data_IF_863861857360
#
_entry.id   IF_863861857360
#
_cell.length_a   1.000
_cell.length_b   1.000
_cell.length_c   1.000
_cell.angle_alpha   90.00
_cell.angle_beta   90.00
_cell.angle_gamma   90.00
#
_symmetry.space_group_name_H-M   'P 1'
#
loop_
_entity.id
_entity.type
_entity.pdbx_description
1 polymer ?
#
# COMPACT_ATOMS: atom_id res chain seq x y z
N UNK A 1 16.79 3.23 -30.83
CA UNK A 1 17.26 2.79 -29.45
C UNK A 1 16.75 1.68 -29.11
N UNK A 2 17.68 0.84 -28.14
CA UNK A 2 17.28 -0.08 -27.40
C UNK A 2 16.63 0.43 -26.08
N UNK A 3 15.50 0.33 -25.23
CA UNK A 3 14.67 0.09 -24.20
C UNK A 3 15.13 -0.64 -23.48
N UNK A 4 15.74 -0.37 -22.14
CA UNK A 4 15.68 -1.66 -20.74
C UNK A 4 14.69 -2.01 -20.62
N UNK A 5 15.01 -3.53 -20.71
CA UNK A 5 13.69 -4.48 -20.01
C UNK A 5 13.45 -4.44 -18.37
N UNK A 6 12.81 -4.51 -17.56
CA UNK A 6 12.60 -4.63 -16.34
C UNK A 6 11.33 -5.33 -16.35
N UNK A 7 11.78 -6.22 -15.43
CA UNK A 7 10.69 -7.22 -14.79
C UNK A 7 10.73 -6.85 -13.47
N UNK A 8 9.09 -6.23 -12.91
CA UNK A 8 8.80 -6.49 -11.69
C UNK A 8 7.86 -7.73 -10.89
N UNK A 9 8.32 -8.47 -10.00
CA UNK A 9 7.63 -9.76 -9.47
C UNK A 9 6.78 -8.84 -8.29
N UNK A 10 5.42 -9.17 -8.41
CA UNK A 10 4.70 -9.36 -7.32
C UNK A 10 3.50 -7.81 -8.05
N UNK A 11 2.51 -8.15 -7.74
CA UNK A 11 0.97 -6.84 -8.31
C UNK A 11 0.75 -6.31 -6.69
N UNK A 12 0.98 -6.15 -5.68
CA UNK A 12 0.66 -5.72 -4.55
C UNK A 12 1.42 -4.66 -4.32
N UNK A 13 1.52 -3.58 -3.50
CA UNK A 13 0.86 -2.10 -2.70
C UNK A 13 2.72 -1.98 -3.42
N UNK A 14 3.81 -2.97 -3.29
CA UNK A 14 4.96 -2.38 -3.22
C UNK A 14 5.38 -2.83 -4.13
N UNK A 15 5.14 -3.76 -5.19
CA UNK A 15 5.48 -4.15 -6.53
C UNK A 15 4.91 -3.23 -7.65
N UNK A 16 3.43 -3.29 -7.60
CA UNK A 16 2.95 -2.00 -8.30
C UNK A 16 3.31 -0.44 -7.90
N UNK A 17 3.82 0.02 -6.86
CA UNK A 17 4.20 1.56 -6.61
C UNK A 17 6.10 1.46 -6.91
N UNK A 18 6.78 0.04 -6.88
CA UNK A 18 8.18 0.33 -7.65
C UNK A 18 8.02 0.15 -9.41
N UNK A 19 6.98 -0.35 -9.88
CA UNK A 19 6.34 -0.57 -11.06
C UNK A 19 6.58 1.13 -11.92
N UNK A 20 5.92 1.42 -10.94
CA UNK A 20 5.46 3.00 -11.38
C UNK A 20 6.72 3.77 -11.15
N UNK A 21 7.35 4.04 -10.10
CA UNK A 21 8.22 5.16 -9.73
C UNK A 21 9.69 4.82 -11.34
N UNK A 22 9.68 3.01 -11.51
CA UNK A 22 10.77 3.22 -12.13
C UNK A 22 9.96 3.54 -13.82
N UNK A 23 8.79 3.60 -14.06
CA UNK A 23 8.84 3.62 -15.31
C UNK A 23 9.02 5.70 -15.45
N UNK A 24 8.50 6.35 -14.08
CA UNK A 24 8.47 7.69 -14.17
C UNK A 24 10.09 7.80 -14.11
N UNK A 25 11.07 7.74 -13.62
CA UNK A 25 11.82 7.67 -13.18
C UNK A 25 13.09 7.72 -14.18
N UNK A 26 12.74 6.09 -14.94
CA UNK A 26 13.54 5.49 -16.28
C UNK A 26 13.13 5.54 -17.74
N UNK A 27 12.84 6.83 -18.38
CA UNK A 27 12.06 6.96 -19.59
C UNK A 27 12.76 6.19 -21.09
N UNK A 28 13.74 5.42 -20.44
CA UNK A 28 14.48 4.62 -21.48
C UNK A 28 13.74 2.92 -21.06
N UNK A 29 13.29 2.86 -19.74
CA UNK A 29 12.92 1.12 -19.07
C UNK A 29 11.48 0.88 -20.22
N UNK A 30 11.29 -0.26 -20.53
CA UNK A 30 10.01 -0.77 -20.65
C UNK A 30 9.88 -1.90 -19.23
N UNK A 31 8.59 -1.36 -18.74
CA UNK A 31 8.71 -2.23 -17.21
C UNK A 31 7.18 -3.03 -16.92
N UNK A 32 7.54 -4.44 -16.86
CA UNK A 32 6.62 -5.40 -17.20
C UNK A 32 6.11 -6.22 -15.49
N UNK A 33 4.79 -6.01 -14.76
CA UNK A 33 4.73 -6.62 -13.58
C UNK A 33 4.19 -8.16 -14.10
N UNK A 34 4.87 -8.74 -13.21
CA UNK A 34 4.80 -9.89 -13.50
C UNK A 34 3.88 -10.90 -11.81
N UNK A 35 3.19 -11.53 -11.80
CA UNK A 35 2.39 -11.82 -10.33
C UNK A 35 1.14 -13.48 -11.10
N UNK A 36 1.42 -14.06 -9.99
CA UNK A 36 0.69 -15.34 -9.66
C UNK A 36 -0.81 -14.37 -9.46
N UNK A 37 -1.32 -13.51 -8.47
CA UNK A 37 -2.46 -12.49 -8.17
C UNK A 37 -2.36 -10.99 -8.21
N UNK A 38 -3.36 -10.53 -8.63
CA UNK A 38 -3.35 -9.52 -8.67
C UNK A 38 -4.88 -8.77 -7.84
N UNK A 39 -4.93 -7.43 -7.61
CA UNK A 39 -6.14 -6.74 -6.99
C UNK A 39 -7.17 -7.80 -7.90
N UNK A 40 -8.12 -8.37 -6.76
CA UNK A 40 -8.63 -7.57 -5.43
C UNK A 40 -7.93 -9.35 -4.67
N UNK A 41 -7.11 -9.84 -5.18
CA UNK A 41 -6.84 -11.10 -4.35
C UNK A 41 -4.77 -10.82 -3.61
N UNK A 42 -4.58 -9.66 -3.55
CA UNK A 42 -3.19 -9.93 -2.96
C UNK A 42 -3.04 -9.69 -1.55
N UNK A 43 -2.66 -9.49 -0.74
CA UNK A 43 -1.95 -9.35 0.76
C UNK A 43 -2.71 -8.39 0.94
N UNK A 44 -1.85 -6.88 -0.02
CA UNK A 44 -2.70 -5.57 0.40
C UNK A 44 -4.36 -5.34 0.02
N UNK A 45 -4.63 -6.04 -0.43
CA UNK A 45 -6.28 -6.14 -0.67
C UNK A 45 -6.88 -6.30 0.70
N UNK A 46 -6.55 -7.33 1.57
CA UNK A 46 -7.20 -7.32 2.59
C UNK A 46 -6.44 -6.26 3.95
N UNK A 47 -5.57 -5.55 3.32
CA UNK A 47 -4.98 -4.43 4.51
C UNK A 47 -5.88 -3.37 4.95
N UNK A 48 -5.93 -2.99 6.36
CA UNK A 48 -6.55 -2.10 6.75
C UNK A 48 -6.43 -0.81 6.35
N UNK A 49 -5.19 -0.77 5.91
CA UNK A 49 -4.87 0.73 4.78
C UNK A 49 -4.65 2.04 6.02
N UNK A 50 -4.45 1.89 7.20
CA UNK A 50 -4.38 3.09 8.17
C UNK A 50 -2.72 3.02 8.83
N UNK A 51 -2.07 4.53 7.91
CA UNK A 51 -0.55 4.82 7.61
C UNK A 51 -0.24 5.02 9.26
N UNK A 52 0.41 4.14 9.95
CA UNK A 52 1.13 4.23 11.07
C UNK A 52 2.19 2.86 11.14
N UNK A 53 3.33 3.08 11.64
CA UNK A 53 4.57 1.90 11.44
C UNK A 53 4.60 1.51 12.87
N UNK A 54 5.39 0.76 13.28
CA UNK A 54 5.81 -0.12 14.48
C UNK A 54 7.55 0.35 13.89
N UNK A 55 8.36 0.40 14.76
CA UNK A 55 9.85 0.52 14.22
C UNK A 55 10.40 -1.49 13.95
N UNK A 56 11.05 -1.24 12.87
CA UNK A 56 11.98 -2.50 12.43
C UNK A 56 13.42 -2.50 12.91
N UNK A 57 13.46 -3.58 13.67
CA UNK A 57 14.88 -3.59 14.87
C UNK A 57 15.73 -3.71 13.50
N UNK A 58 16.11 -4.11 12.81
CA UNK A 58 16.92 -4.26 11.39
C UNK A 58 17.22 -3.04 10.84
N UNK A 59 16.65 -1.98 11.18
CA UNK A 59 16.53 -0.54 9.73
C UNK A 59 16.71 0.62 10.93
N UNK A 60 17.90 1.49 10.38
CA UNK A 60 18.09 2.60 11.32
C UNK A 60 16.70 3.48 11.27
N UNK A 61 16.16 3.90 12.13
CA UNK A 61 15.26 5.01 12.39
C UNK A 61 15.26 5.83 11.58
N UNK A 62 15.94 6.89 11.08
CA UNK A 62 16.24 7.60 10.35
C UNK A 62 15.81 7.30 9.16
N UNK A 63 16.47 5.86 8.39
CA UNK A 63 15.74 5.48 7.26
C UNK A 63 14.32 4.91 7.28
N UNK A 64 13.78 4.65 8.02
CA UNK A 64 12.53 4.94 8.39
C UNK A 64 11.59 4.74 8.25
N UNK A 65 12.17 6.76 9.17
CA UNK A 65 11.37 8.07 8.88
C UNK A 65 11.43 8.73 7.85
N UNK A 66 12.70 8.58 6.55
CA UNK A 66 12.72 9.22 5.48
C UNK A 66 11.84 8.43 4.68
N UNK A 67 11.49 6.82 4.42
CA UNK A 67 10.19 6.33 4.26
C UNK A 67 9.22 6.80 4.22
N UNK A 68 8.84 6.85 5.66
CA UNK A 68 7.39 7.13 6.00
C UNK A 68 7.36 8.25 5.66
N UNK A 69 7.91 9.37 5.65
CA UNK A 69 7.70 10.25 5.44
C UNK A 69 7.20 10.92 3.68
N UNK A 70 8.24 10.10 2.88
CA UNK A 70 8.19 9.89 1.51
C UNK A 70 6.61 9.73 1.06
N UNK A 71 6.08 8.28 1.67
CA UNK A 71 5.38 7.90 1.67
C UNK A 71 4.12 8.75 1.97
N UNK A 72 3.97 9.41 3.51
CA UNK A 72 2.81 10.48 3.82
C UNK A 72 2.73 11.21 2.61
N UNK A 73 3.51 11.71 2.48
CA UNK A 73 3.64 13.45 1.53
C UNK A 73 3.24 12.95 -0.04
N UNK A 74 3.44 11.73 -0.24
CA UNK A 74 2.96 11.22 -1.64
C UNK A 74 1.79 11.10 -1.50
N UNK A 75 1.00 10.30 -0.51
CA UNK A 75 -0.54 10.10 -0.37
C UNK A 75 -0.88 11.07 0.07
N UNK A 76 -0.97 12.02 0.56
CA UNK A 76 -1.59 13.24 1.32
C UNK A 76 -1.33 14.15 -0.22
N UNK A 77 -0.46 14.07 -1.27
CA UNK A 77 -0.92 14.73 -2.37
C UNK A 77 -2.43 14.34 -2.92
N UNK A 78 -2.34 12.78 -2.79
CA UNK A 78 -3.31 12.23 -3.68
C UNK A 78 -4.72 12.88 -2.87
N UNK A 79 -4.70 12.35 -1.61
CA UNK A 79 -6.15 12.79 -0.89
C UNK A 79 -6.18 14.58 -0.95
N UNK A 80 -5.21 15.37 -1.06
CA UNK A 80 -6.19 16.61 -1.54
C UNK A 80 -6.05 16.89 -3.03
N UNK A 81 -5.79 15.84 -3.86
CA UNK A 81 -6.46 15.70 -5.05
C UNK A 81 -7.79 15.59 -5.60
N UNK A 82 -8.05 16.07 -6.85
CA UNK A 82 -9.43 15.63 -7.66
C UNK A 82 -9.93 13.48 -6.92
N UNK A 83 -8.70 13.13 -7.93
CA UNK A 83 -8.85 11.81 -7.68
C UNK A 83 -8.76 11.01 -6.30
N UNK A 84 -8.70 11.73 -5.55
CA UNK A 84 -8.72 11.00 -3.77
C UNK A 84 -9.70 9.88 -3.78
N UNK A 85 -10.94 9.84 -4.30
CA UNK A 85 -12.27 9.23 -4.20
C UNK A 85 -11.89 7.96 -4.81
N UNK A 86 -11.45 8.30 -6.22
CA UNK A 86 -11.19 7.06 -7.33
C UNK A 86 -9.69 6.60 -6.53
N UNK A 87 -8.81 6.84 -6.35
CA UNK A 87 -8.01 6.24 -5.73
C UNK A 87 -7.90 5.83 -4.48
N UNK A 88 -8.88 5.94 -3.82
CA UNK A 88 -9.33 5.66 -2.27
C UNK A 88 -8.68 6.09 -1.64
N UNK A 89 -7.69 6.78 -1.37
CA UNK A 89 -7.28 7.57 -0.45
C UNK A 89 -7.68 8.98 -0.11
N UNK A 90 -7.55 9.00 1.90
CA UNK A 90 -8.55 9.60 2.63
C UNK A 90 -7.68 10.06 4.11
N UNK A 91 -7.73 11.10 4.25
CA UNK A 91 -7.04 11.49 5.76
C UNK A 91 -8.29 10.93 6.40
N UNK A 92 -7.55 10.50 7.51
CA UNK A 92 -8.33 9.69 9.08
C UNK A 92 -7.68 10.56 10.28
N UNK A 93 -8.63 10.90 11.08
CA UNK A 93 -8.58 11.80 12.05
C UNK A 93 -8.69 10.66 13.48
N UNK A 94 -8.18 10.19 14.16
CA UNK A 94 -8.44 8.79 15.26
C UNK A 94 -7.62 8.76 16.47
N UNK A 95 -7.53 7.26 17.22
CA UNK A 95 -6.51 7.74 19.09
C UNK A 95 -5.92 6.19 18.45
N UNK A 96 -4.67 6.45 18.99
CA UNK A 96 -4.32 5.44 19.22
C UNK A 96 -3.83 5.60 21.20
N UNK A 97 -4.75 4.16 21.48
CA UNK A 97 -5.14 3.61 22.91
C UNK A 97 -3.95 2.86 23.54
N UNK A 98 -3.49 3.19 24.79
CA UNK A 98 -2.86 2.00 25.32
C UNK A 98 -3.33 1.67 26.43
N UNK A 99 -3.29 0.84 27.37
CA UNK A 99 -3.43 -0.08 28.51
C UNK A 99 -2.77 0.16 29.35
N UNK A 100 -1.43 0.51 29.32
CA UNK A 100 -0.27 1.06 30.01
C UNK A 100 -0.06 2.43 29.03
N UNK A 101 1.21 2.97 29.98
CA UNK A 101 2.01 4.29 29.35
C UNK A 101 3.39 3.19 28.88
N UNK A 102 3.29 3.49 27.20
CA UNK A 102 4.24 3.36 26.52
C UNK A 102 5.62 3.78 27.15
N UNK A 103 6.63 3.19 26.88
CA UNK A 103 8.45 3.92 27.26
C UNK A 103 8.22 4.56 26.14
N UNK A 104 8.07 4.36 24.59
CA UNK A 104 8.17 5.40 24.11
C UNK A 104 6.98 6.40 23.50
N UNK A 105 6.90 7.79 24.26
CA UNK A 105 5.58 8.72 24.14
C UNK A 105 5.70 9.34 22.67
N UNK A 106 6.47 9.26 22.14
CA UNK A 106 6.77 10.26 20.77
C UNK A 106 7.38 9.03 19.86
N UNK A 107 6.42 8.23 18.91
CA UNK A 107 7.00 7.33 17.84
C UNK A 107 7.69 8.27 16.85
N UNK A 108 8.64 7.41 15.78
CA UNK A 108 9.67 8.22 15.14
C UNK A 108 9.06 9.33 13.99
N UNK A 109 7.58 8.69 13.91
CA UNK A 109 6.76 8.69 12.53
C UNK A 109 5.88 10.49 13.32
N UNK A 110 5.89 10.59 14.49
CA UNK A 110 4.88 11.65 15.07
C UNK A 110 4.95 12.91 14.64
N UNK A 111 6.02 12.97 13.71
CA UNK A 111 5.63 14.72 13.43
C UNK A 111 5.92 14.81 11.76
N UNK A 112 5.87 13.63 11.20
CA UNK A 112 5.10 13.37 9.78
C UNK A 112 3.86 13.13 9.59
N UNK A 113 3.02 13.23 10.71
CA UNK A 113 1.67 13.28 10.51
C UNK A 113 0.96 14.49 10.79
N UNK A 114 -0.32 14.77 10.83
CA UNK A 114 -1.35 15.77 11.06
C UNK A 114 -1.33 16.09 12.48
N UNK A 115 -1.62 16.74 13.33
CA UNK A 115 -2.29 17.39 14.28
C UNK A 115 -1.69 16.24 15.51
N UNK A 116 -0.40 15.87 15.52
CA UNK A 116 -0.01 14.54 16.70
C UNK A 116 -0.26 15.41 18.06
N UNK A 117 -0.54 15.09 19.09
CA UNK A 117 -0.66 14.89 20.43
C UNK A 117 -1.16 13.99 21.57
N UNK A 118 -1.16 14.02 22.48
CA UNK A 118 -1.34 12.93 23.72
C UNK A 118 -2.47 13.62 24.14
N UNK A 119 -3.53 12.73 24.08
CA UNK A 119 -4.81 12.77 24.49
C UNK A 119 -4.61 13.31 26.05
N UNK A 120 -5.68 14.27 26.06
CA UNK A 120 -6.12 14.97 27.81
C UNK A 120 -6.82 13.63 28.83
N UNK A 121 -7.07 14.16 29.79
CA UNK A 121 -7.68 13.22 31.25
C UNK A 121 -9.48 12.88 30.12
N UNK A 122 -9.77 14.13 29.84
CA UNK A 122 -10.85 14.39 29.72
C UNK A 122 -11.43 13.26 28.06
N UNK A 123 -10.24 13.47 27.16
CA UNK A 123 -10.43 12.57 26.16
C UNK A 123 -10.56 10.88 26.69
N UNK A 124 -9.40 10.89 27.35
CA UNK A 124 -9.01 9.59 27.88
C UNK A 124 -10.13 8.93 28.70
N UNK A 125 -10.78 9.61 29.62
CA UNK A 125 -12.56 8.91 30.18
C UNK A 125 -13.09 8.32 29.16
N UNK A 126 -13.56 8.63 28.01
CA UNK A 126 -13.78 7.58 26.94
C UNK A 126 -13.27 5.81 27.07
N UNK A 127 -12.71 6.09 27.37
CA UNK A 127 -11.53 4.61 27.40
C UNK A 127 -11.42 4.12 28.49
N UNK A 128 -12.03 4.04 29.44
CA UNK A 128 -11.95 3.67 30.93
C UNK A 128 -10.61 2.73 31.43
N UNK A 129 -10.15 1.65 30.86
CA UNK A 129 -9.68 1.06 30.64
C UNK A 129 -8.37 1.14 30.18
N UNK A 130 -8.13 1.82 29.39
CA UNK A 130 -6.41 2.40 28.59
C UNK A 130 -6.46 3.61 29.97
N UNK A 131 -4.75 3.73 29.96
CA UNK A 131 -4.03 4.57 30.67
C UNK A 131 -3.39 6.08 29.82
N UNK A 132 -3.10 5.75 28.89
CA UNK A 132 -2.85 6.34 27.47
C UNK A 132 -3.28 6.40 26.23
N UNK A 133 -3.10 7.65 25.64
CA UNK A 133 -3.82 8.00 24.48
C UNK A 133 -2.73 8.63 23.39
N UNK A 134 -2.94 8.75 22.54
CA UNK A 134 -2.12 9.80 21.59
C UNK A 134 -3.31 10.27 20.21
N UNK A 135 -3.49 11.05 19.97
CA UNK A 135 -4.18 11.87 18.57
C UNK A 135 -3.76 11.85 17.79
N UNK A 136 -4.28 11.80 16.52
CA UNK A 136 -3.25 12.43 15.05
C UNK A 136 -4.27 12.29 14.06
N UNK A 137 -4.14 12.99 12.94
CA UNK A 137 -4.58 13.00 11.64
C UNK A 137 -3.54 11.91 10.66
N UNK A 138 -3.78 10.71 9.96
CA UNK A 138 -3.26 10.28 9.10
C UNK A 138 -3.86 9.73 7.93
N UNK A 139 -3.50 9.16 6.77
CA UNK A 139 -4.07 8.65 5.78
C UNK A 139 -4.40 7.37 5.90
N UNK A 140 -5.53 7.17 5.31
CA UNK A 140 -6.29 5.76 5.07
C UNK A 140 -6.37 5.59 3.96
N UNK A 141 -5.30 4.07 3.02
CA UNK A 141 -5.40 3.70 1.96
C UNK A 141 -5.83 2.67 1.71
N UNK A 142 -7.01 2.68 0.98
CA UNK A 142 -7.94 1.45 0.20
C UNK A 142 -7.19 0.80 -0.65
N UNK A 143 -5.88 -0.06 -0.48
CA UNK A 143 -5.64 -0.74 -1.38
C UNK A 143 -6.41 -1.19 -2.51
N UNK A 144 -7.89 -1.99 -2.57
CA UNK A 144 -8.33 -1.97 -3.87
C UNK A 144 -8.72 -0.82 -4.73
N UNK A 145 -8.76 0.00 -4.26
CA UNK A 145 -8.90 1.12 -4.97
C UNK A 145 -7.89 1.77 -5.80
N UNK A 146 -7.15 1.99 -5.26
CA UNK A 146 -5.62 2.10 -5.04
C UNK A 146 -4.38 1.55 -5.79
N UNK A 147 -4.62 0.30 -6.11
CA UNK A 147 -4.38 -0.51 -7.15
C UNK A 147 -4.82 -0.68 -8.85
N UNK A 148 -5.85 -0.56 -8.13
CA UNK A 148 -6.88 -0.24 -9.48
C UNK A 148 -6.42 1.18 -10.47
N UNK A 149 -5.48 2.23 -9.70
CA UNK A 149 -5.27 2.93 -10.64
C UNK A 149 -3.50 3.12 -11.16
N UNK A 150 -3.58 2.22 -11.45
CA UNK A 150 -2.19 1.33 -12.01
C UNK A 150 -2.19 2.30 -13.12
N UNK A 151 -1.31 3.19 -13.70
CA UNK A 151 -0.95 3.43 -15.51
C UNK A 151 -0.92 2.46 -16.04
N UNK A 152 -1.61 3.19 -17.17
CA UNK A 152 -2.22 1.87 -18.43
C UNK A 152 -0.51 1.78 -19.35
N UNK A 153 0.12 2.52 -19.09
CA UNK A 153 1.66 2.48 -19.83
C UNK A 153 2.38 1.15 -19.11
N UNK A 154 1.65 0.71 -17.54
CA UNK A 154 2.59 -0.66 -17.13
C UNK A 154 1.76 -1.95 -17.42
N UNK A 155 2.92 -2.81 -18.37
CA UNK A 155 2.26 -4.17 -18.63
C UNK A 155 2.18 -5.06 -17.89
N UNK A 156 1.12 -5.53 -17.24
CA UNK A 156 0.63 -6.38 -16.06
C UNK A 156 0.31 -7.91 -16.70
N UNK A 157 1.02 -8.59 -16.08
CA UNK A 157 0.92 -10.43 -17.08
C UNK A 157 0.45 -11.40 -15.88
N UNK A 158 -0.62 -11.79 -16.26
CA UNK A 158 -0.72 -12.92 -15.00
C UNK A 158 -0.86 -14.15 -15.52
N UNK A 159 0.06 -14.45 -14.93
CA UNK A 159 0.85 -16.38 -14.75
C UNK A 159 -0.16 -17.64 -14.32
N UNK A 160 -0.42 -18.07 -14.55
CA UNK A 160 -1.06 -19.84 -14.21
C UNK A 160 0.26 -20.04 -13.67
N UNK A 161 0.23 -20.91 -12.27
CA UNK A 161 1.09 -21.76 -11.53
C UNK A 161 0.84 -22.83 -11.72
N UNK A 162 1.46 -23.61 -12.22
CA UNK A 162 1.16 -25.06 -11.72
C UNK A 162 3.03 -25.19 -11.44
N UNK A 163 2.86 -26.00 -10.18
CA UNK A 163 4.55 -26.14 -9.14
C UNK A 163 5.47 -24.70 -9.10
N UNK A 164 5.55 -24.05 -7.79
CA UNK A 164 5.45 -22.59 -7.24
C UNK A 164 6.96 -22.01 -7.30
N UNK A 165 8.30 -23.12 -7.49
CA UNK A 165 9.50 -22.80 -7.35
C UNK A 165 10.49 -22.79 -8.14
N UNK A 166 10.11 -24.28 -9.32
CA UNK A 166 11.10 -24.08 -10.66
C UNK A 166 11.21 -23.07 -11.31
N UNK A 167 9.91 -23.23 -11.69
CA UNK A 167 9.27 -22.36 -13.02
C UNK A 167 9.22 -21.03 -12.92
N UNK A 168 9.50 -20.17 -11.64
CA UNK A 168 9.59 -18.85 -11.55
C UNK A 168 11.38 -18.61 -11.62
N UNK A 169 12.18 -19.78 -11.31
CA UNK A 169 13.33 -19.62 -11.91
C UNK A 169 13.60 -19.61 -13.34
N UNK A 170 12.86 -20.62 -13.75
CA UNK A 170 13.15 -20.57 -15.74
C UNK A 170 12.71 -19.58 -16.53
N UNK A 171 11.41 -18.44 -15.60
CA UNK A 171 11.30 -17.83 -16.93
C UNK A 171 11.99 -16.19 -16.05
N UNK A 172 12.58 -16.09 -14.89
CA UNK A 172 13.58 -15.39 -14.92
C UNK A 172 14.60 -15.71 -15.61
N UNK A 173 14.97 -16.98 -16.00
CA UNK A 173 16.02 -17.48 -16.83
C UNK A 173 15.88 -16.87 -18.03
N UNK A 174 14.76 -17.35 -18.54
CA UNK A 174 14.16 -16.81 -20.13
C UNK A 174 14.17 -15.33 -20.46
N UNK A 175 14.04 -14.34 -19.53
CA UNK A 175 14.03 -13.08 -19.12
C UNK A 175 15.36 -12.63 -19.54
N UNK A 176 16.92 -13.68 -18.55
CA UNK A 176 17.98 -13.31 -18.52
C UNK A 176 18.62 -14.05 -19.71
N UNK A 177 17.65 -14.97 -19.99
CA UNK A 177 18.20 -15.21 -21.80
C UNK A 177 18.62 -14.24 -23.12
N UNK A 178 18.09 -13.48 -23.34
CA UNK A 178 17.65 -12.37 -23.64
C UNK A 178 19.12 -11.61 -23.70
N UNK A 179 19.89 -11.17 -24.92
CA UNK A 179 21.27 -10.72 -24.75
C UNK A 179 21.12 -8.80 -24.64
N UNK A 180 19.89 -8.16 -23.98
CA UNK A 180 19.85 -6.55 -23.60
C UNK A 180 19.60 -6.95 -21.77
N UNK A 181 20.40 -6.00 -21.17
CA UNK A 181 20.50 -5.69 -19.93
C UNK A 181 19.40 -5.25 -19.45
N UNK A 182 19.18 -6.33 -18.48
CA UNK A 182 17.82 -6.00 -17.76
C UNK A 182 17.67 -6.78 -15.77
N UNK A 183 17.16 -5.68 -15.23
CA UNK A 183 16.69 -6.33 -14.48
C UNK A 183 15.43 -6.42 -13.17
N UNK A 184 15.96 -7.83 -12.34
CA UNK A 184 14.33 -8.09 -12.15
C UNK A 184 14.66 -7.74 -10.72
N UNK A 185 13.62 -6.98 -9.92
CA UNK A 185 13.57 -6.23 -8.78
C UNK A 185 12.15 -7.45 -8.42
N UNK A 186 13.01 -8.21 -7.38
CA UNK A 186 12.14 -9.02 -6.27
C UNK A 186 12.20 -8.71 -4.61
N UNK A 187 10.64 -7.61 -4.35
CA UNK A 187 11.00 -7.73 -2.91
C UNK A 187 10.27 -8.72 -2.39
N UNK A 188 11.09 -9.66 -1.30
CA UNK A 188 10.61 -10.56 -0.72
C UNK A 188 11.44 -10.32 0.54
N UNK A 189 10.06 -9.47 1.25
CA UNK A 189 10.30 -8.90 2.57
C UNK A 189 8.90 -8.67 3.21
N UNK A 190 7.99 -9.64 3.09
CA UNK A 190 6.89 -10.51 3.76
C UNK A 190 6.47 -12.03 4.38
N UNK A 191 7.11 -12.14 5.34
CA UNK A 191 6.58 -13.03 6.21
C UNK A 191 4.90 -12.97 5.97
N UNK A 192 4.15 -14.05 5.95
CA UNK A 192 2.32 -14.11 5.85
C UNK A 192 2.21 -13.57 7.39
N UNK A 193 1.90 -12.28 7.39
CA UNK A 193 0.80 -12.12 8.88
C UNK A 193 -0.48 -12.25 8.50
N UNK A 194 -1.06 -13.70 9.04
CA UNK A 194 -2.50 -13.34 8.97
C UNK A 194 -3.39 -13.07 9.95
N UNK A 195 -3.67 -11.74 10.34
CA UNK A 195 -4.90 -11.46 10.72
C UNK A 195 -5.79 -12.04 11.03
N UNK A 196 -6.82 -12.24 11.18
CA UNK A 196 -8.81 -11.79 11.49
C UNK A 196 -8.70 -10.15 10.68
N UNK A 197 -9.33 -10.48 9.31
CA UNK A 197 -9.75 -9.22 9.04
C UNK A 197 -10.85 -9.04 9.65
N UNK A 198 -11.05 -8.47 10.58
CA UNK A 198 -12.88 -7.90 11.46
C UNK A 198 -13.15 -6.87 10.30
N UNK A 199 -14.13 -7.42 9.28
CA UNK A 199 -14.79 -6.81 8.29
C UNK A 199 -15.70 -5.61 9.27
N UNK A 200 -15.01 -4.27 9.45
CA UNK A 200 -15.91 -3.76 10.28
C UNK A 200 -16.95 -2.94 9.25
N UNK A 201 -18.13 -3.81 9.15
CA UNK A 201 -19.58 -2.71 8.75
C UNK A 201 -20.39 -2.08 9.93
N UNK A 202 -19.73 -0.61 10.17
CA UNK A 202 -20.14 0.51 10.62
C UNK A 202 -21.36 1.11 9.44
N UNK A 203 -22.68 1.52 10.53
CA UNK A 203 -23.91 1.70 9.52
C UNK A 203 -23.61 3.42 8.51
N UNK A 204 -22.57 3.87 8.85
CA UNK A 204 -21.77 4.93 8.37
C UNK A 204 -21.36 4.44 6.96
N UNK A 205 -20.74 3.86 6.74
CA UNK A 205 -19.83 3.39 5.48
C UNK A 205 -21.21 2.95 4.79
N UNK A 206 -21.68 2.48 5.01
CA UNK A 206 -23.11 2.22 3.86
C UNK A 206 -23.32 3.29 2.97
N UNK A 207 -23.95 4.54 3.99
CA UNK A 207 -23.98 5.60 3.07
C UNK A 207 -23.28 6.26 1.37
N UNK A 208 -21.90 5.60 1.72
CA UNK A 208 -20.94 6.09 0.76
C UNK A 208 -21.29 4.92 -0.37
N UNK A 209 -21.12 3.61 -0.05
CA UNK A 209 -21.17 2.29 -1.05
C UNK A 209 -22.32 2.39 -1.59
N UNK A 210 -23.38 2.64 -1.21
CA UNK A 210 -24.83 2.89 -1.81
C UNK A 210 -24.98 3.76 -3.34
N UNK A 211 -24.17 4.88 -2.98
CA UNK A 211 -24.03 6.18 -4.17
C UNK A 211 -23.41 5.63 -5.18
N UNK A 212 -22.49 4.43 -5.06
CA UNK A 212 -21.45 4.13 -6.52
C UNK A 212 -22.54 3.17 -6.80
N UNK A 213 -23.67 2.68 -6.79
CA UNK A 213 -24.33 1.72 -7.66
C UNK A 213 -24.88 2.05 -8.66
N UNK A 214 -24.67 3.71 -9.12
CA UNK A 214 -25.49 3.86 -10.61
C UNK A 214 -24.88 4.26 -11.66
N UNK A 215 -23.70 4.24 -11.53
CA UNK A 215 -22.53 3.93 -12.77
C UNK A 215 -22.02 2.79 -13.27
N UNK A 216 -22.88 1.88 -13.87
CA UNK A 216 -22.03 0.82 -14.55
C UNK A 216 -21.98 1.30 -15.81
N UNK A 217 -20.58 1.87 -16.31
CA UNK A 217 -19.72 1.70 -17.10
C UNK A 217 -19.51 0.84 -18.23
N UNK A 218 -20.51 0.30 -19.22
CA UNK A 218 -19.96 -0.90 -19.92
C UNK A 218 -18.93 -0.63 -20.90
N UNK A 219 -17.79 -1.54 -20.52
CA UNK A 219 -16.74 -1.98 -21.16
C UNK A 219 -15.80 -3.35 -20.42
N UNK A 220 -16.34 -4.42 -20.49
CA UNK A 220 -15.71 -5.88 -21.11
C UNK A 220 -16.83 -7.03 -22.02
N UNK A 221 -16.43 -6.99 -22.80
CA UNK A 221 -16.46 -7.84 -23.91
C UNK A 221 -16.25 -9.05 -23.00
N UNK A 222 -17.63 -10.49 -22.82
CA UNK A 222 -17.15 -11.12 -22.35
C UNK A 222 -17.24 -12.35 -23.27
N UNK A 223 -16.03 -13.15 -22.76
CA UNK A 223 -15.44 -14.77 -23.55
C UNK A 223 -15.87 -15.92 -22.60
#
# INVERSE_FOLDING_TARGET
MHRVKVAVVGAGVVGLSTAVVIAEALPHCSVTVLADRFTPNTTSDGAAGILFASQFPDVPVEQQRRWFKRTFDHLLLIASSPEAGVAGVFLSSGWQIFREVPPEKKPYWSDCVLSFGTMTDAELKRFPQYKFGQAFTTIKCECPSYLNTTPAEIECVTWAFVDKTFQQQEHIFQLLQDPHQKVVLQDVLLGSFQGPDAGFSASWVRSYKERRAYRHCGCCPQK
#
